data_IF_380358130019
#
_entry.id   IF_380358130019
#
_cell.length_a   1.000
_cell.length_b   1.000
_cell.length_c   1.000
_cell.angle_alpha   90.00
_cell.angle_beta   90.00
_cell.angle_gamma   90.00
#
_symmetry.space_group_name_H-M   'P 1'
#
loop_
_entity.id
_entity.type
_entity.pdbx_description
1 polymer ?
#
# COMPACT_ATOMS: atom_id res chain seq x y z
N UNK A 1 -37.13 -2.48 -17.95
CA UNK A 1 -37.53 -1.90 -19.50
C UNK A 1 -36.72 -1.51 -20.28
N UNK A 2 -36.12 -1.59 -21.42
CA UNK A 2 -35.13 -0.85 -22.17
C UNK A 2 -35.67 0.29 -23.58
N UNK A 3 -35.35 1.34 -22.70
CA UNK A 3 -36.43 2.07 -23.81
C UNK A 3 -35.88 1.88 -25.05
N UNK A 4 -36.82 1.90 -26.23
CA UNK A 4 -36.45 2.13 -27.72
C UNK A 4 -36.23 3.62 -27.92
N UNK A 5 -34.53 3.66 -28.29
CA UNK A 5 -34.50 4.90 -28.51
C UNK A 5 -34.00 4.71 -30.11
N UNK A 6 -33.99 5.38 -30.63
CA UNK A 6 -34.07 5.48 -32.82
C UNK A 6 -32.92 4.82 -32.60
N UNK A 7 -32.62 4.17 -33.76
CA UNK A 7 -31.02 3.30 -33.90
C UNK A 7 -30.08 4.40 -34.41
N UNK A 8 -29.30 4.42 -33.60
CA UNK A 8 -27.97 5.44 -34.24
C UNK A 8 -28.09 5.61 -35.90
N UNK A 9 -27.70 6.68 -36.04
CA UNK A 9 -27.55 6.99 -37.53
C UNK A 9 -26.16 6.42 -38.29
N UNK A 10 -25.45 5.91 -38.84
CA UNK A 10 -24.03 5.04 -39.19
C UNK A 10 -23.68 6.05 -40.40
N UNK A 11 -22.37 6.86 -40.03
CA UNK A 11 -21.59 7.17 -41.10
C UNK A 11 -20.96 6.73 -41.62
N UNK A 12 -20.47 7.01 -43.07
CA UNK A 12 -18.93 6.52 -43.58
C UNK A 12 -17.72 6.68 -42.54
N UNK A 13 -17.24 6.09 -42.01
CA UNK A 13 -16.27 5.96 -41.29
C UNK A 13 -14.73 6.61 -41.89
N UNK A 14 -14.65 6.68 -43.05
CA UNK A 14 -13.32 7.27 -43.42
C UNK A 14 -13.92 9.11 -43.35
N UNK A 15 -15.00 9.55 -43.91
CA UNK A 15 -15.29 11.20 -43.44
C UNK A 15 -15.34 11.20 -42.49
N UNK A 16 -15.98 10.62 -41.44
CA UNK A 16 -15.85 11.07 -39.94
C UNK A 16 -14.40 11.47 -39.34
N UNK A 17 -13.36 10.08 -40.29
CA UNK A 17 -12.26 10.11 -39.71
C UNK A 17 -11.03 11.34 -40.10
N UNK A 18 -11.74 11.65 -41.54
CA UNK A 18 -11.07 12.96 -42.19
C UNK A 18 -11.65 13.79 -41.37
N UNK A 19 -12.41 14.04 -40.75
CA UNK A 19 -13.03 15.15 -40.01
C UNK A 19 -12.44 15.54 -38.78
N UNK A 20 -11.72 14.22 -38.43
CA UNK A 20 -11.04 14.12 -36.85
C UNK A 20 -9.69 14.74 -37.20
N UNK A 21 -9.11 13.97 -38.31
CA UNK A 21 -7.86 14.43 -38.95
C UNK A 21 -7.62 16.35 -39.20
N UNK A 22 -8.93 16.27 -40.00
CA UNK A 22 -8.46 18.23 -39.86
C UNK A 22 -8.84 18.91 -39.55
N UNK A 23 -9.38 18.67 -38.07
CA UNK A 23 -10.17 18.51 -36.92
C UNK A 23 -8.34 18.73 -36.29
N UNK A 24 -7.87 18.21 -35.77
CA UNK A 24 -6.58 18.14 -35.08
C UNK A 24 -5.60 18.85 -35.97
N UNK A 25 -5.41 18.84 -37.54
CA UNK A 25 -4.42 19.36 -38.26
C UNK A 25 -4.69 21.51 -37.84
N UNK A 26 -6.08 21.69 -38.03
CA UNK A 26 -6.38 23.17 -37.92
C UNK A 26 -6.25 23.71 -36.55
N UNK A 27 -6.42 22.62 -35.22
CA UNK A 27 -6.63 23.51 -33.98
C UNK A 27 -5.18 23.16 -33.19
N UNK A 28 -4.57 22.05 -33.61
CA UNK A 28 -2.65 22.47 -33.74
C UNK A 28 -2.08 22.42 -32.28
N UNK A 29 -3.09 22.46 -31.20
CA UNK A 29 -2.25 22.27 -29.70
C UNK A 29 -3.66 21.22 -28.88
N UNK A 30 -4.90 20.95 -29.27
CA UNK A 30 -5.69 19.83 -28.91
C UNK A 30 -5.11 18.33 -28.42
N UNK A 31 -4.75 17.99 -27.36
CA UNK A 31 -4.27 16.93 -26.80
C UNK A 31 -5.41 16.16 -27.04
N UNK A 32 -6.62 15.97 -26.18
CA UNK A 32 -7.61 14.78 -26.43
C UNK A 32 -8.70 15.74 -26.76
N UNK A 33 -8.87 15.02 -28.01
CA UNK A 33 -10.50 15.63 -28.57
C UNK A 33 -11.30 15.53 -27.23
N UNK A 34 -11.89 16.96 -27.21
CA UNK A 34 -13.20 17.36 -26.49
C UNK A 34 -14.35 16.82 -27.09
N UNK A 35 -15.08 16.07 -26.71
CA UNK A 35 -16.95 16.53 -27.83
C UNK A 35 -17.60 17.23 -28.42
N UNK A 36 -17.34 18.98 -27.38
CA UNK A 36 -17.67 20.14 -27.61
C UNK A 36 -17.00 20.32 -28.98
N UNK A 37 -15.87 20.37 -28.69
CA UNK A 37 -14.86 21.02 -29.90
C UNK A 37 -15.01 20.52 -31.17
N UNK A 38 -14.89 19.00 -31.11
CA UNK A 38 -15.16 18.73 -32.31
C UNK A 38 -16.35 18.53 -32.69
N UNK A 39 -17.59 19.06 -31.95
CA UNK A 39 -18.68 19.25 -32.32
C UNK A 39 -19.14 20.42 -32.83
N UNK A 40 -18.45 21.79 -32.27
CA UNK A 40 -18.71 22.99 -33.11
C UNK A 40 -18.07 22.67 -34.24
N UNK A 41 -16.15 22.04 -34.64
CA UNK A 41 -15.83 22.17 -35.72
C UNK A 41 -16.97 21.57 -36.99
N UNK A 42 -17.29 20.20 -36.49
CA UNK A 42 -17.94 19.66 -37.25
C UNK A 42 -19.49 20.87 -38.34
N UNK A 43 -19.68 21.15 -36.88
CA UNK A 43 -21.16 22.03 -37.53
C UNK A 43 -20.54 23.42 -38.43
N UNK A 44 -19.60 24.41 -38.06
CA UNK A 44 -18.43 25.02 -38.66
C UNK A 44 -18.97 24.31 -40.26
N UNK A 45 -18.30 23.40 -40.46
CA UNK A 45 -17.61 22.55 -41.78
C UNK A 45 -18.74 22.39 -42.70
N UNK A 46 -19.92 22.00 -41.75
CA UNK A 46 -21.63 21.61 -42.29
C UNK A 46 -21.66 23.43 -42.67
N UNK A 47 -21.74 24.47 -42.04
CA UNK A 47 -22.18 25.41 -42.52
C UNK A 47 -22.13 26.08 -43.50
N UNK A 48 -20.33 25.69 -44.03
CA UNK A 48 -19.61 25.95 -44.98
C UNK A 48 -20.13 24.99 -46.30
N UNK A 49 -20.96 24.37 -46.12
CA UNK A 49 -20.96 23.17 -47.02
C UNK A 49 -19.93 22.34 -47.72
N UNK A 50 -19.12 22.39 -46.44
CA UNK A 50 -18.21 20.93 -46.74
C UNK A 50 -18.47 19.81 -46.33
N UNK A 51 -19.44 20.09 -45.33
CA UNK A 51 -19.89 18.59 -44.82
C UNK A 51 -21.69 18.72 -45.67
N UNK A 52 -22.18 17.46 -46.17
CA UNK A 52 -23.21 16.80 -46.80
C UNK A 52 -24.38 16.91 -45.53
N UNK A 53 -23.68 16.69 -44.21
CA UNK A 53 -24.52 16.17 -43.23
C UNK A 53 -24.37 16.89 -42.12
N UNK A 54 -25.59 17.01 -41.00
CA UNK A 54 -25.23 17.68 -39.86
C UNK A 54 -25.08 16.48 -38.73
N UNK A 55 -23.79 16.97 -38.15
CA UNK A 55 -23.38 15.65 -36.88
C UNK A 55 -24.28 16.21 -35.77
N UNK A 56 -24.76 16.22 -35.15
CA UNK A 56 -25.60 16.30 -33.72
C UNK A 56 -24.71 16.42 -32.85
N UNK A 57 -24.47 17.15 -31.74
CA UNK A 57 -23.55 17.48 -30.34
C UNK A 57 -23.70 16.00 -29.57
N UNK A 58 -24.84 15.20 -29.61
CA UNK A 58 -25.32 13.69 -28.98
C UNK A 58 -24.50 12.82 -30.11
N UNK A 59 -24.29 12.93 -30.95
CA UNK A 59 -23.27 12.18 -31.86
C UNK A 59 -21.59 12.07 -31.38
N UNK A 60 -21.08 13.28 -30.69
CA UNK A 60 -19.74 12.90 -30.15
C UNK A 60 -19.68 13.15 -28.56
N UNK A 61 -21.17 12.98 -28.10
CA UNK A 61 -20.89 13.00 -26.52
C UNK A 61 -21.37 11.81 -26.31
N UNK A 62 -22.54 10.95 -26.67
CA UNK A 62 -22.96 9.34 -26.21
C UNK A 62 -22.02 8.76 -26.15
N UNK A 63 -22.10 7.31 -25.36
CA UNK A 63 -20.96 6.75 -25.60
C UNK A 63 -21.15 5.22 -26.56
N UNK A 64 -22.43 4.80 -26.88
CA UNK A 64 -23.26 4.24 -28.23
C UNK A 64 -23.21 5.10 -29.22
N UNK A 65 -22.42 6.06 -29.73
CA UNK A 65 -22.00 6.70 -30.80
C UNK A 65 -21.17 6.51 -31.55
N UNK A 66 -21.02 6.14 -32.90
CA UNK A 66 -19.95 6.32 -33.60
C UNK A 66 -18.84 7.18 -33.65
N UNK A 67 -19.50 8.83 -33.12
CA UNK A 67 -18.60 9.70 -33.25
C UNK A 67 -17.98 9.60 -32.22
N UNK A 68 -18.27 9.51 -30.89
CA UNK A 68 -17.66 8.89 -29.22
C UNK A 68 -16.74 7.67 -29.43
N UNK A 69 -16.97 6.92 -29.87
CA UNK A 69 -16.23 5.59 -29.90
C UNK A 69 -14.76 6.02 -30.80
N UNK A 70 -15.20 6.80 -32.10
CA UNK A 70 -14.13 7.08 -32.70
C UNK A 70 -12.56 8.34 -32.35
N UNK A 71 -13.94 9.15 -31.41
CA UNK A 71 -12.79 10.17 -30.83
C UNK A 71 -12.01 9.43 -29.46
N UNK A 72 -12.51 8.56 -28.97
CA UNK A 72 -12.06 7.64 -27.55
C UNK A 72 -10.73 6.60 -28.06
N UNK A 73 -11.36 6.28 -29.40
CA UNK A 73 -9.79 5.64 -30.22
C UNK A 73 -8.61 6.06 -30.05
N UNK A 74 -9.29 7.04 -31.19
CA UNK A 74 -7.94 8.29 -31.29
C UNK A 74 -7.11 8.68 -30.02
N UNK A 75 -7.71 9.31 -29.21
CA UNK A 75 -7.57 9.76 -27.97
C UNK A 75 -6.70 8.79 -27.33
N UNK A 76 -7.30 7.23 -27.17
CA UNK A 76 -6.49 6.09 -26.57
C UNK A 76 -5.30 6.15 -27.27
N UNK A 77 -5.33 6.20 -28.62
CA UNK A 77 -4.20 5.86 -29.05
C UNK A 77 -2.91 7.17 -29.11
N UNK A 78 -3.34 8.33 -28.84
CA UNK A 78 -2.38 9.60 -28.87
C UNK A 78 -1.88 9.48 -27.21
N UNK A 79 -2.91 9.02 -26.88
CA UNK A 79 -2.39 8.98 -24.96
C UNK A 79 -2.01 7.67 -24.44
N UNK A 80 -1.03 7.53 -24.22
CA UNK A 80 -0.26 6.53 -23.45
C UNK A 80 -1.09 6.97 -21.36
N UNK A 81 -1.72 6.24 -20.95
CA UNK A 81 -2.58 6.74 -19.65
C UNK A 81 -1.52 5.84 -18.77
N UNK A 82 -0.21 6.59 -18.56
CA UNK A 82 0.42 5.60 -17.21
C UNK A 82 -1.03 5.15 -15.82
N UNK A 83 -1.00 3.85 -15.45
CA UNK A 83 -1.78 3.88 -14.66
C UNK A 83 -0.39 3.95 -13.15
N UNK A 84 -1.13 5.42 -11.90
CA UNK A 84 -0.42 4.75 -10.67
C UNK A 84 -0.87 5.17 -9.85
N UNK A 85 -1.30 4.05 -8.79
CA UNK A 85 -2.42 4.22 -7.60
C UNK A 85 -3.53 5.10 -7.67
N UNK A 86 -4.33 4.20 -8.94
CA UNK A 86 -5.73 4.61 -9.35
C UNK A 86 -5.68 5.80 -10.03
N UNK A 87 -4.73 6.47 -10.19
CA UNK A 87 -4.48 8.22 -11.18
C UNK A 87 -3.79 7.93 -12.67
N UNK A 88 -4.96 8.18 -13.80
CA UNK A 88 -4.13 8.28 -14.65
C UNK A 88 -3.24 8.92 -14.92
N UNK A 89 -1.92 8.93 -15.23
CA UNK A 89 -0.84 10.40 -15.82
C UNK A 89 -0.80 9.84 -17.11
N UNK A 90 -1.43 11.07 -17.96
CA UNK A 90 -1.51 11.05 -19.32
C UNK A 90 0.24 11.27 -19.91
N UNK A 91 0.82 10.94 -20.92
CA UNK A 91 1.54 10.83 -21.41
C UNK A 91 1.40 10.69 -22.64
N UNK A 92 2.07 11.78 -23.42
CA UNK A 92 1.80 12.45 -25.07
C UNK A 92 3.58 11.37 -25.51
N UNK A 93 2.92 10.62 -26.21
CA UNK A 93 3.58 9.84 -27.23
C UNK A 93 5.15 10.54 -28.27
N UNK A 94 6.33 10.74 -28.07
CA UNK A 94 7.19 11.33 -28.52
C UNK A 94 6.85 11.22 -29.83
N UNK A 95 6.91 9.88 -30.59
CA UNK A 95 6.85 9.35 -31.93
C UNK A 95 5.75 10.36 -32.95
N UNK A 96 4.85 10.41 -32.13
CA UNK A 96 3.31 11.29 -32.47
C UNK A 96 3.72 12.48 -32.60
N UNK A 97 4.27 13.36 -31.83
CA UNK A 97 4.57 14.89 -31.63
C UNK A 97 5.32 15.24 -33.10
N UNK A 98 6.19 14.20 -33.32
CA UNK A 98 7.28 14.49 -34.00
C UNK A 98 6.76 14.33 -35.20
N UNK A 99 6.23 13.19 -35.75
CA UNK A 99 5.33 12.65 -36.83
C UNK A 99 4.03 13.84 -37.17
N UNK A 100 4.06 14.24 -36.48
CA UNK A 100 2.74 15.44 -36.82
C UNK A 100 3.42 16.83 -37.04
N UNK A 101 3.74 16.85 -36.34
CA UNK A 101 4.58 18.45 -36.31
C UNK A 101 5.98 18.26 -37.36
N UNK A 102 6.43 17.58 -38.11
CA UNK A 102 7.39 17.72 -38.92
C UNK A 102 8.29 18.96 -39.78
N UNK A 103 7.50 20.17 -39.46
CA UNK A 103 7.65 21.60 -40.24
C UNK A 103 8.37 22.19 -39.52
N UNK A 104 9.77 22.73 -39.94
CA UNK A 104 10.89 23.65 -39.66
C UNK A 104 10.47 24.66 -39.52
N UNK A 105 9.07 25.34 -38.85
CA UNK A 105 8.26 26.39 -38.50
C UNK A 105 9.03 27.19 -37.02
N UNK A 106 9.08 28.06 -36.46
CA UNK A 106 9.40 28.65 -35.46
C UNK A 106 7.89 28.09 -34.27
N UNK A 107 6.81 28.31 -34.67
CA UNK A 107 5.11 28.05 -34.42
C UNK A 107 5.12 26.61 -34.27
N UNK A 108 5.79 25.74 -35.10
CA UNK A 108 5.74 24.04 -34.61
C UNK A 108 6.39 23.85 -33.60
N UNK A 109 7.98 24.03 -33.54
CA UNK A 109 9.19 24.07 -32.13
C UNK A 109 8.40 24.20 -31.03
N UNK A 110 7.48 25.60 -30.57
CA UNK A 110 6.83 25.75 -29.93
C UNK A 110 5.86 25.31 -28.97
N UNK A 111 5.00 24.31 -30.03
CA UNK A 111 4.27 23.61 -30.06
C UNK A 111 4.79 22.13 -29.40
N UNK A 112 6.01 21.21 -29.75
CA UNK A 112 6.40 20.15 -29.50
C UNK A 112 7.15 20.90 -27.89
N UNK A 113 7.63 21.92 -27.75
CA UNK A 113 8.38 21.98 -26.81
C UNK A 113 7.19 22.42 -25.60
N UNK A 114 6.16 22.57 -25.69
CA UNK A 114 4.99 22.64 -24.94
C UNK A 114 4.15 21.23 -24.84
N UNK A 115 4.21 20.35 -25.69
CA UNK A 115 4.13 19.19 -24.99
C UNK A 115 4.90 18.17 -24.50
N UNK A 116 6.51 18.23 -24.80
CA UNK A 116 6.97 17.44 -23.93
C UNK A 116 7.31 18.46 -22.71
N UNK A 117 6.85 19.39 -22.35
CA UNK A 117 7.03 19.74 -21.11
C UNK A 117 5.94 18.88 -19.85
N UNK A 118 4.71 18.34 -20.70
CA UNK A 118 3.77 17.94 -19.97
C UNK A 118 4.38 16.58 -19.57
N UNK A 119 5.28 15.46 -20.38
CA UNK A 119 6.00 14.69 -20.33
C UNK A 119 7.17 14.89 -18.61
N UNK A 120 8.01 15.91 -19.06
CA UNK A 120 8.78 16.52 -18.40
C UNK A 120 7.94 16.39 -16.57
N UNK A 121 6.51 17.30 -16.31
CA UNK A 121 5.82 17.44 -15.32
C UNK A 121 5.51 16.43 -14.74
N UNK A 122 4.62 15.39 -15.76
CA UNK A 122 4.24 13.88 -15.65
C UNK A 122 5.38 13.43 -14.24
N UNK A 123 6.62 13.26 -14.82
CA UNK A 123 7.98 12.47 -14.28
C UNK A 123 8.46 12.69 -12.93
N UNK A 124 8.26 14.30 -13.05
CA UNK A 124 8.78 15.02 -12.09
C UNK A 124 7.60 14.68 -11.07
N UNK A 125 6.72 14.38 -11.11
CA UNK A 125 5.64 13.73 -10.20
C UNK A 125 5.37 12.74 -9.98
N UNK A 126 5.45 11.67 -10.98
CA UNK A 126 5.87 10.42 -10.08
C UNK A 126 7.45 9.87 -9.90
N UNK A 127 8.15 10.62 -10.00
CA UNK A 127 9.34 10.69 -9.02
C UNK A 127 9.13 10.89 -7.81
N UNK A 128 8.77 12.14 -7.38
CA UNK A 128 8.38 12.57 -6.15
C UNK A 128 7.44 11.43 -5.22
N UNK A 129 6.59 11.09 -5.96
CA UNK A 129 5.88 10.49 -5.10
C UNK A 129 6.36 8.91 -5.11
N UNK A 130 7.25 8.28 -6.01
CA UNK A 130 7.89 7.06 -5.66
C UNK A 130 8.64 6.94 -4.52
N UNK A 131 9.83 8.41 -4.50
CA UNK A 131 10.27 8.64 -3.24
C UNK A 131 9.93 8.45 -2.05
N UNK A 132 8.45 9.31 -1.92
CA UNK A 132 7.73 9.31 -0.88
C UNK A 132 7.24 7.57 -0.69
N UNK A 133 6.63 6.76 -1.59
CA UNK A 133 6.50 5.46 -1.24
C UNK A 133 7.56 4.63 -0.39
N UNK A 134 8.99 4.97 -1.04
CA UNK A 134 10.06 4.19 -1.26
C UNK A 134 10.34 4.46 0.68
N UNK A 135 10.40 5.77 1.12
CA UNK A 135 10.49 6.34 2.70
C UNK A 135 9.62 5.26 3.26
N UNK A 136 7.84 5.16 2.65
CA UNK A 136 7.14 4.84 3.79
C UNK A 136 7.46 3.31 3.48
N UNK A 137 7.70 2.54 2.75
CA UNK A 137 7.93 0.89 2.62
C UNK A 137 9.51 1.15 3.56
N UNK A 138 10.27 1.64 3.72
CA UNK A 138 11.68 1.88 4.51
C UNK A 138 11.43 1.92 6.14
N UNK A 139 10.09 2.87 5.90
CA UNK A 139 10.20 3.07 8.05
C UNK A 139 9.27 1.95 8.14
N UNK A 140 7.96 1.19 7.36
CA UNK A 140 7.35 0.04 8.03
C UNK A 140 7.77 -1.24 7.60
N UNK A 141 9.05 -1.04 6.92
CA UNK A 141 9.80 -2.87 7.18
C UNK A 141 10.52 -2.41 8.29
N UNK A 142 10.99 -1.54 8.60
CA UNK A 142 11.95 -1.23 10.17
C UNK A 142 10.59 -1.20 11.15
N UNK A 143 9.43 -0.92 11.07
CA UNK A 143 8.70 -1.27 12.05
C UNK A 143 8.30 -2.89 12.16
N UNK A 144 8.33 -3.31 11.35
CA UNK A 144 7.90 -4.46 10.99
C UNK A 144 8.90 -5.60 11.86
N UNK A 145 10.17 -5.10 11.82
CA UNK A 145 11.39 -5.47 12.11
C UNK A 145 11.55 -5.23 13.69
N UNK A 146 11.30 -4.66 14.50
CA UNK A 146 11.03 -4.06 15.68
C UNK A 146 10.04 -4.90 16.20
N UNK A 147 9.03 -4.70 15.74
CA UNK A 147 7.42 -5.75 16.50
C UNK A 147 7.69 -7.15 16.36
N UNK A 148 8.89 -7.59 15.03
CA UNK A 148 9.14 -8.98 15.36
C UNK A 148 10.08 -9.75 16.56
N UNK A 149 11.13 -8.27 16.74
CA UNK A 149 12.33 -8.54 17.97
C UNK A 149 11.23 -8.51 19.42
N UNK A 150 10.20 -7.71 19.20
CA UNK A 150 9.48 -7.29 20.22
C UNK A 150 8.62 -8.57 20.74
N UNK A 151 8.15 -9.33 19.66
CA UNK A 151 7.32 -10.58 19.48
C UNK A 151 8.20 -11.59 20.13
N UNK A 152 9.27 -11.70 19.88
CA UNK A 152 10.42 -13.26 20.31
C UNK A 152 10.77 -12.58 21.69
N UNK A 153 10.67 -11.35 22.27
CA UNK A 153 11.33 -11.08 23.55
C UNK A 153 10.31 -11.21 24.54
N UNK A 154 8.82 -10.87 24.07
CA UNK A 154 7.30 -11.16 24.76
C UNK A 154 7.69 -13.19 25.22
N UNK A 155 7.61 -13.71 24.11
CA UNK A 155 7.19 -14.89 24.14
C UNK A 155 8.70 -15.52 25.24
N UNK A 156 9.57 -15.20 24.92
CA UNK A 156 10.83 -15.54 25.91
C UNK A 156 10.47 -15.30 27.36
N UNK A 157 10.27 -14.06 27.41
CA UNK A 157 9.31 -13.33 28.65
C UNK A 157 8.37 -14.24 29.44
N UNK A 158 7.10 -14.54 28.40
CA UNK A 158 6.29 -15.75 28.60
C UNK A 158 6.57 -16.72 28.80
N UNK A 159 7.33 -17.80 28.57
CA UNK A 159 7.91 -18.67 28.78
C UNK A 159 9.19 -18.99 30.18
N UNK A 160 9.38 -17.64 30.43
CA UNK A 160 10.03 -17.69 31.89
C UNK A 160 9.13 -17.87 32.71
N UNK A 161 8.13 -16.72 32.65
CA UNK A 161 6.80 -16.64 33.44
C UNK A 161 6.21 -18.01 33.78
N UNK A 162 6.03 -18.69 32.92
CA UNK A 162 5.44 -20.04 32.99
C UNK A 162 5.97 -20.92 33.81
N UNK A 163 7.34 -20.77 33.72
CA UNK A 163 8.03 -21.88 34.41
C UNK A 163 8.32 -21.60 35.55
N UNK A 164 8.55 -20.42 36.09
CA UNK A 164 8.75 -19.77 37.40
C UNK A 164 7.07 -20.39 38.33
N UNK A 165 6.07 -20.03 37.64
CA UNK A 165 4.85 -20.24 37.92
C UNK A 165 4.94 -21.79 38.11
N UNK A 166 5.09 -22.52 37.14
CA UNK A 166 5.32 -24.24 37.66
C UNK A 166 5.97 -24.74 38.59
N UNK A 167 6.96 -23.91 38.80
CA UNK A 167 8.13 -24.15 39.77
C UNK A 167 7.34 -23.84 41.10
N UNK A 168 6.64 -22.81 41.25
CA UNK A 168 6.17 -22.25 42.45
C UNK A 168 4.91 -23.49 42.75
N UNK A 169 4.15 -23.60 41.78
CA UNK A 169 2.61 -24.68 42.04
C UNK A 169 3.36 -25.97 42.21
N UNK A 170 4.54 -26.74 41.99
CA UNK A 170 5.27 -27.68 42.35
C UNK A 170 5.90 -27.52 43.92
N UNK A 171 6.43 -26.27 44.26
CA UNK A 171 7.21 -26.26 45.67
C UNK A 171 5.60 -26.42 46.72
N UNK A 172 4.48 -25.46 45.85
CA UNK A 172 3.27 -25.46 47.21
C UNK A 172 2.48 -26.84 47.31
N UNK A 173 2.78 -27.83 45.98
CA UNK A 173 2.44 -29.15 46.44
C UNK A 173 2.79 -30.06 47.51
N UNK A 174 3.83 -30.03 47.25
CA UNK A 174 4.63 -30.58 48.68
C UNK A 174 4.27 -30.88 50.23
N UNK A 175 3.85 -32.07 50.63
CA UNK A 175 3.35 -31.67 51.81
C UNK A 175 4.30 -31.58 52.88
N UNK A 176 5.43 -31.93 52.97
CA UNK A 176 6.46 -31.85 53.67
C UNK A 176 7.14 -30.22 53.53
N UNK A 177 6.84 -29.62 52.80
CA UNK A 177 7.23 -28.10 52.79
C UNK A 177 6.23 -27.31 53.29
N UNK A 178 6.39 -27.16 54.82
CA UNK A 178 5.48 -26.59 55.65
C UNK A 178 4.82 -24.70 55.08
N UNK A 179 4.20 -24.32 54.38
CA UNK A 179 3.87 -23.21 54.18
C UNK A 179 3.77 -22.49 55.04
N UNK A 180 4.70 -22.06 55.31
CA UNK A 180 4.40 -20.67 56.57
C UNK A 180 3.54 -19.76 56.47
N UNK A 181 2.64 -19.78 57.23
CA UNK A 181 1.77 -18.55 57.18
C UNK A 181 2.19 -17.33 57.41
N UNK A 182 2.86 -16.51 57.11
CA UNK A 182 3.16 -14.99 57.07
C UNK A 182 2.15 -13.98 57.53
N UNK A 183 1.31 -14.51 57.18
CA UNK A 183 -0.36 -14.00 56.98
C UNK A 183 -0.43 -13.62 58.96
N UNK A 184 -0.17 -14.79 59.70
CA UNK A 184 -0.93 -15.24 61.05
C UNK A 184 0.24 -15.32 62.10
N UNK A 185 1.37 -15.16 61.45
CA UNK A 185 2.43 -15.69 62.10
C UNK A 185 3.45 -13.86 62.05
N UNK A 186 2.73 -13.02 62.80
CA UNK A 186 3.79 -12.00 63.61
C UNK A 186 4.99 -11.19 62.72
N UNK A 187 4.62 -10.08 61.73
CA UNK A 187 6.28 -8.89 62.40
C UNK A 187 6.63 -9.27 60.67
N UNK A 188 6.37 -8.51 59.63
CA UNK A 188 7.34 -7.98 58.43
C UNK A 188 8.24 -8.93 57.21
N UNK A 189 6.95 -8.67 56.22
CA UNK A 189 7.69 -9.52 55.29
C UNK A 189 9.00 -9.33 55.20
N UNK A 190 10.14 -10.36 54.76
CA UNK A 190 11.05 -10.09 54.85
C UNK A 190 11.59 -9.13 53.73
N UNK A 191 12.75 -8.54 53.47
CA UNK A 191 13.07 -7.75 52.27
C UNK A 191 12.99 -8.78 51.31
N UNK A 192 13.57 -9.68 51.49
CA UNK A 192 13.82 -10.67 50.20
C UNK A 192 12.84 -11.19 49.34
N UNK A 193 12.07 -11.23 50.00
CA UNK A 193 10.70 -12.00 49.43
C UNK A 193 9.85 -10.53 49.14
N UNK A 194 10.08 -9.29 49.34
CA UNK A 194 9.30 -7.94 49.17
C UNK A 194 10.63 -7.86 48.09
N UNK A 195 11.51 -8.41 47.90
CA UNK A 195 12.50 -7.65 46.74
C UNK A 195 12.11 -8.65 45.19
N UNK A 196 12.10 -10.32 45.54
CA UNK A 196 11.10 -11.27 44.57
C UNK A 196 10.13 -10.69 44.24
N UNK A 197 9.20 -9.96 44.74
CA UNK A 197 7.56 -9.92 44.12
C UNK A 197 7.51 -8.35 43.95
N UNK A 198 8.68 -7.36 43.96
CA UNK A 198 9.16 -6.32 43.02
C UNK A 198 9.60 -6.60 42.31
N UNK A 199 10.61 -7.21 41.80
CA UNK A 199 11.34 -7.90 40.58
C UNK A 199 10.44 -8.63 39.64
N UNK A 200 9.59 -9.19 39.73
CA UNK A 200 9.33 -10.36 39.22
C UNK A 200 7.67 -9.57 38.03
N UNK A 201 7.81 -8.12 38.40
CA UNK A 201 6.95 -6.97 37.44
C UNK A 201 7.81 -6.54 36.05
N UNK A 202 9.59 -6.89 36.97
CA UNK A 202 10.48 -5.95 35.96
C UNK A 202 10.89 -6.55 34.90
N UNK A 203 11.26 -5.43 34.29
CA UNK A 203 12.26 -6.35 32.60
C UNK A 203 13.20 -7.60 33.43
N UNK A 204 13.76 -7.94 34.62
CA UNK A 204 14.40 -9.56 34.84
C UNK A 204 14.12 -10.01 35.63
N UNK A 205 12.67 -10.72 35.46
CA UNK A 205 12.00 -11.15 36.91
C UNK A 205 13.12 -12.64 37.40
N UNK A 206 13.79 -13.02 36.57
CA UNK A 206 14.81 -14.15 37.40
C UNK A 206 15.65 -13.60 37.74
N UNK A 207 16.23 -12.30 38.04
CA UNK A 207 17.47 -12.15 38.57
C UNK A 207 17.84 -12.09 40.30
N UNK A 208 16.34 -11.36 40.89
CA UNK A 208 16.59 -11.80 42.24
C UNK A 208 16.65 -13.41 42.58
N UNK A 209 16.12 -14.51 41.69
CA UNK A 209 16.39 -15.91 41.82
C UNK A 209 17.55 -16.66 41.84
N UNK A 210 18.43 -15.41 40.98
CA UNK A 210 20.01 -16.11 40.60
C UNK A 210 20.80 -15.71 41.76
N UNK A 211 20.55 -14.11 42.04
CA UNK A 211 21.30 -14.01 43.14
C UNK A 211 21.05 -14.65 44.34
N UNK A 212 20.13 -15.24 44.79
CA UNK A 212 19.48 -16.36 45.94
C UNK A 212 20.26 -17.29 45.63
N UNK A 213 20.79 -18.06 44.67
CA UNK A 213 21.40 -19.14 44.34
C UNK A 213 22.79 -18.84 44.12
N UNK A 214 23.80 -17.93 44.63
CA UNK A 214 25.05 -17.64 44.67
C UNK A 214 25.79 -17.96 45.52
N UNK A 215 24.43 -17.58 47.21
CA UNK A 215 25.36 -17.62 48.27
C UNK A 215 24.87 -18.15 49.72
N UNK A 216 24.58 -19.34 49.12
CA UNK A 216 24.50 -20.19 50.14
C UNK A 216 25.01 -21.59 50.12
N UNK A 217 26.67 -21.14 50.42
CA UNK A 217 27.23 -22.82 51.38
C UNK A 217 26.25 -22.50 52.63
N UNK A 218 24.88 -23.28 52.70
CA UNK A 218 24.35 -23.38 53.83
C UNK A 218 24.53 -25.30 54.08
N UNK A 219 25.05 -25.66 55.06
CA UNK A 219 25.97 -26.27 55.51
C UNK A 219 24.53 -27.83 55.56
N UNK A 220 23.88 -27.30 55.41
CA UNK A 220 22.50 -28.65 55.78
C UNK A 220 21.50 -28.77 54.57
N UNK A 221 21.78 -28.61 53.56
CA UNK A 221 20.75 -28.83 52.18
C UNK A 221 21.27 -30.46 51.99
N UNK A 222 19.86 -31.26 52.17
CA UNK A 222 19.89 -32.64 51.16
C UNK A 222 20.42 -32.24 49.60
N UNK A 223 21.21 -32.92 49.39
CA UNK A 223 21.95 -32.62 47.80
C UNK A 223 20.64 -33.22 47.23
N UNK A 224 19.92 -32.39 46.27
CA UNK A 224 19.05 -32.91 45.33
C UNK A 224 19.75 -33.31 44.29
N UNK A 225 19.91 -34.53 44.12
CA UNK A 225 20.73 -35.55 42.93
C UNK A 225 19.81 -35.26 41.84
N UNK A 226 20.12 -34.55 40.42
CA UNK A 226 19.06 -34.70 39.26
C UNK A 226 19.50 -36.18 39.27
N UNK A 227 18.32 -36.77 39.86
CA UNK A 227 17.76 -38.46 38.88
C UNK A 227 16.82 -37.83 37.75
N UNK A 228 17.38 -38.34 36.65
CA UNK A 228 17.28 -38.41 35.06
C UNK A 228 15.77 -38.70 35.01
N UNK A 229 14.68 -38.71 35.47
CA UNK A 229 13.49 -39.20 35.46
C UNK A 229 12.67 -37.89 35.16
N UNK A 230 12.79 -37.14 34.00
CA UNK A 230 10.96 -36.49 33.58
C UNK A 230 10.23 -37.05 33.90
N UNK A 231 9.07 -36.64 34.94
CA UNK A 231 7.78 -37.13 34.92
C UNK A 231 6.64 -37.32 33.14
N UNK A 232 7.74 -36.80 32.42
CA UNK A 232 7.04 -36.55 30.91
C UNK A 232 7.66 -37.55 30.05
N UNK A 233 8.60 -39.01 30.63
CA UNK A 233 9.17 -40.12 29.89
C UNK A 233 8.28 -41.00 30.60
N UNK A 234 7.62 -40.99 31.60
CA UNK A 234 6.57 -42.04 32.52
C UNK A 234 5.70 -41.97 31.95
N UNK A 235 5.34 -41.27 31.02
CA UNK A 235 3.92 -41.16 30.09
C UNK A 235 4.00 -41.07 28.40
N UNK A 236 3.91 -42.11 28.46
CA UNK A 236 3.54 -42.86 26.90
C UNK A 236 2.54 -41.75 26.42
N UNK A 237 2.77 -40.71 25.97
CA UNK A 237 1.66 -39.62 25.31
C UNK A 237 2.29 -38.73 24.01
#
# INVERSE_FOLDING_TARGET
MKSRGRKPKIYPKDILLKIIDDFLRNQGDIQIIRYKEIFLYALEEYNKGILDFKLSEDFWRKPDRQGKLLVDEINKKRSALIENNNQYIEIISTNDVINRLSQDTPATKKKIINQLKVNEYGYRKISTRYNQLKEKEAKMSQEIAELKAEIVNLKDNNEIYQNVLFQWANLSSVKDLGLINLITTGKTRSDTVEQLFKDIFKEQPNKAILELNTDNTIDNVVTITKTKNTLIEDLDL
#
